data_IF_596567793911
#
_entry.id   IF_596567793911
#
_cell.length_a   1.000
_cell.length_b   1.000
_cell.length_c   1.000
_cell.angle_alpha   90.00
_cell.angle_beta   90.00
_cell.angle_gamma   90.00
#
_symmetry.space_group_name_H-M   'P 1'
#
loop_
_entity.id
_entity.type
_entity.pdbx_description
1 polymer ?
#
# COMPACT_ATOMS: atom_id res chain seq x y z
N UNK A 1 -1.88 -10.04 4.01
CA UNK A 1 -2.82 -8.85 3.07
C UNK A 1 -2.58 -9.33 2.00
N UNK A 2 -3.18 -8.31 0.77
CA UNK A 2 -2.93 -7.90 -0.33
C UNK A 2 -2.64 -6.39 -1.26
N UNK A 3 -1.85 -5.67 -1.37
CA UNK A 3 -1.67 -4.49 -1.78
C UNK A 3 -1.54 -4.22 -3.09
N UNK A 4 -2.39 -4.03 -3.71
CA UNK A 4 -2.29 -3.40 -4.94
C UNK A 4 -2.19 -2.25 -5.41
N UNK A 5 -1.48 -1.81 -6.88
CA UNK A 5 -1.25 -0.40 -6.87
C UNK A 5 -2.91 0.63 -6.65
N UNK A 6 -3.10 1.06 -6.06
CA UNK A 6 -3.83 2.07 -5.58
C UNK A 6 -3.85 3.26 -6.40
N UNK A 7 -5.21 3.53 -6.97
CA UNK A 7 -5.45 4.80 -7.73
C UNK A 7 -4.96 5.81 -8.09
N UNK A 8 -5.10 6.69 -7.13
CA UNK A 8 -4.62 7.98 -6.91
C UNK A 8 -3.08 7.87 -6.43
N UNK A 9 -2.82 6.84 -5.84
CA UNK A 9 -0.91 6.67 -5.76
C UNK A 9 -0.56 6.54 -7.26
N UNK A 10 -1.02 5.92 -8.01
CA UNK A 10 -0.35 5.87 -9.46
C UNK A 10 -0.65 6.94 -10.45
N UNK A 11 -1.88 7.45 -9.77
CA UNK A 11 -2.18 8.86 -11.02
C UNK A 11 -1.13 10.13 -10.28
N UNK A 12 -0.96 10.19 -9.20
CA UNK A 12 -0.08 11.20 -8.62
C UNK A 12 1.46 11.16 -8.59
N UNK A 13 1.59 9.74 -8.42
CA UNK A 13 3.15 9.22 -7.80
C UNK A 13 3.61 8.19 -8.13
N UNK A 14 3.16 7.98 -9.62
CA UNK A 14 3.77 6.18 -10.17
C UNK A 14 4.91 6.04 -10.04
N UNK A 15 5.77 7.14 -10.06
CA UNK A 15 7.45 7.19 -10.03
C UNK A 15 7.34 6.09 -8.34
N UNK A 16 6.74 6.88 -7.06
CA UNK A 16 7.02 6.34 -5.89
C UNK A 16 6.51 4.85 -5.72
N UNK A 17 5.35 4.30 -6.72
CA UNK A 17 4.87 3.27 -6.14
C UNK A 17 5.50 2.37 -6.98
N UNK A 18 5.92 2.33 -8.38
CA UNK A 18 7.07 1.86 -8.85
C UNK A 18 8.41 1.39 -7.72
N UNK A 19 8.65 2.61 -7.58
CA UNK A 19 10.07 1.84 -6.37
C UNK A 19 9.18 1.29 -5.49
N UNK A 20 8.08 1.59 -4.77
CA UNK A 20 7.85 0.77 -3.40
C UNK A 20 7.25 -1.06 -4.01
N UNK A 21 7.25 -1.06 -4.75
CA UNK A 21 6.44 -2.38 -5.52
C UNK A 21 7.90 -3.41 -5.51
N UNK A 22 8.72 -2.52 -7.17
CA UNK A 22 9.99 -3.04 -6.96
C UNK A 22 10.79 -3.48 -6.00
N UNK A 23 11.06 -2.69 -4.79
CA UNK A 23 11.57 -3.08 -3.62
C UNK A 23 10.99 -4.61 -3.15
N UNK A 24 9.57 -4.30 -2.79
CA UNK A 24 8.84 -5.76 -2.16
C UNK A 24 9.20 -6.52 -2.94
N UNK A 25 9.27 -6.76 -4.68
CA UNK A 25 9.38 -7.74 -5.00
C UNK A 25 10.70 -8.13 -5.07
N UNK A 26 11.86 -7.41 -4.93
CA UNK A 26 13.18 -7.71 -4.82
C UNK A 26 13.55 -8.46 -3.90
N UNK A 27 12.82 -8.19 -2.40
CA UNK A 27 12.68 -8.80 -0.93
C UNK A 27 11.60 -9.74 -1.02
N UNK A 28 11.44 -10.44 -1.75
CA UNK A 28 10.34 -11.41 -2.22
C UNK A 28 9.05 -11.80 -1.29
N UNK A 29 8.66 -10.07 -1.32
CA UNK A 29 6.84 -9.65 -0.62
C UNK A 29 6.08 -9.16 -1.93
N UNK A 30 6.52 -10.00 -2.94
CA UNK A 30 6.07 -9.54 -4.13
C UNK A 30 3.71 -10.16 -4.18
N UNK A 31 3.91 -11.14 -2.97
CA UNK A 31 2.63 -12.08 -3.03
C UNK A 31 1.40 -10.75 -2.23
N UNK A 32 2.77 -9.99 -1.49
CA UNK A 32 1.49 -8.71 -0.60
C UNK A 32 1.67 -7.75 -1.61
N UNK A 33 2.97 -7.37 -2.30
CA UNK A 33 2.78 -6.14 -3.12
C UNK A 33 2.30 -6.59 -4.62
N UNK A 34 1.17 -6.66 -5.40
CA UNK A 34 0.61 -6.85 -6.27
C UNK A 34 0.57 -6.18 -7.34
N UNK A 35 1.53 -6.68 -8.41
CA UNK A 35 2.19 -5.53 -9.45
C UNK A 35 0.28 -5.66 -10.41
N UNK A 36 -0.37 -5.06 -9.98
CA UNK A 36 -1.74 -4.89 -10.48
C UNK A 36 -2.26 -3.32 -9.86
N UNK A 37 -2.95 -2.55 -11.35
CA UNK A 37 -3.38 -1.78 -10.83
C UNK A 37 -4.83 -1.83 -9.79
N UNK A 38 -5.35 -1.18 -8.83
CA UNK A 38 -6.22 -1.42 -7.85
C UNK A 38 -7.05 -0.51 -8.31
N UNK A 39 -8.43 -0.57 -7.21
CA UNK A 39 -9.32 0.80 -7.19
C UNK A 39 -8.83 2.30 -6.46
N UNK A 40 -9.00 2.80 -6.82
CA UNK A 40 -9.13 4.62 -6.44
C UNK A 40 -9.70 4.78 -4.99
N UNK A 41 -8.72 4.66 -3.97
CA UNK A 41 -9.34 5.20 -2.45
C UNK A 41 -8.85 6.59 -2.12
N UNK A 42 -10.29 6.94 -1.71
CA UNK A 42 -10.33 8.22 -1.38
C UNK A 42 -9.43 8.39 0.11
N UNK A 43 -8.06 8.17 0.20
CA UNK A 43 -7.67 8.74 1.56
C UNK A 43 -6.86 9.91 1.79
N UNK A 44 -6.33 9.86 2.72
CA UNK A 44 -5.17 10.94 3.16
C UNK A 44 -3.84 11.61 2.13
N UNK A 45 -3.36 10.06 1.57
CA UNK A 45 -2.59 10.54 0.24
C UNK A 45 -2.84 11.65 -0.51
N UNK A 46 -4.66 11.72 -0.87
CA UNK A 46 -5.07 12.01 -1.88
C UNK A 46 -5.33 14.16 -1.45
N UNK A 47 -5.43 14.55 -0.01
CA UNK A 47 -4.95 16.00 -0.42
C UNK A 47 -3.71 16.14 0.17
N UNK A 48 -2.56 15.51 0.13
CA UNK A 48 -1.62 15.82 -0.09
C UNK A 48 -0.79 15.70 -1.63
N UNK A 49 -1.48 14.75 -2.38
CA UNK A 49 -1.31 14.98 -3.54
C UNK A 49 -1.85 16.19 -4.54
N UNK A 50 -3.02 16.24 -4.06
CA UNK A 50 -3.27 17.59 -4.83
C UNK A 50 -3.30 18.99 -4.41
N UNK A 51 -3.09 19.23 -3.05
CA UNK A 51 -3.07 20.26 -2.35
C UNK A 51 -1.72 20.69 -2.09
N UNK A 52 -0.84 19.83 -1.57
CA UNK A 52 0.41 19.95 -1.09
C UNK A 52 1.50 19.66 -2.71
N UNK A 53 1.01 19.19 -3.40
CA UNK A 53 1.91 18.72 -4.51
C UNK A 53 3.07 17.71 -4.19
N UNK A 54 2.86 16.96 -3.26
CA UNK A 54 4.22 16.25 -2.66
C UNK A 54 3.32 14.53 -3.05
N UNK A 55 4.52 14.04 -3.81
CA UNK A 55 4.03 12.46 -4.52
C UNK A 55 3.71 11.71 -3.02
N UNK A 56 3.05 11.27 -2.88
CA UNK A 56 2.37 10.59 -1.71
C UNK A 56 1.72 9.00 -2.36
N UNK A 57 2.22 8.32 -1.76
CA UNK A 57 1.36 6.76 -2.35
C UNK A 57 0.98 6.14 -1.35
N UNK A 58 -0.45 5.49 -0.78
CA UNK A 58 -0.76 4.33 0.43
C UNK A 58 -0.85 2.77 -0.39
N UNK A 59 0.32 2.50 0.87
CA UNK A 59 0.11 0.51 0.95
C UNK A 59 -1.03 0.52 1.52
N UNK A 60 -2.15 -0.08 1.16
CA UNK A 60 -3.39 -0.07 1.78
C UNK A 60 -3.96 -2.01 1.39
N UNK A 61 -4.51 -2.38 2.49
CA UNK A 61 -5.37 -3.48 2.18
C UNK A 61 -6.49 -3.79 0.86
N UNK A 62 -6.86 -4.36 -0.22
CA UNK A 62 -7.83 -4.21 -1.02
C UNK A 62 -8.24 -5.82 -1.15
N UNK A 63 -9.19 -5.81 -1.51
CA UNK A 63 -9.47 -7.50 -1.64
C UNK A 63 -10.91 -7.49 -2.62
N UNK A 64 -11.34 -8.04 -3.99
CA UNK A 64 -11.98 -8.26 -4.55
C UNK A 64 -13.38 -8.79 -3.33
N UNK A 65 -14.60 -7.72 -2.95
CA UNK A 65 -15.26 -7.84 -1.96
C UNK A 65 -16.35 -6.81 -2.09
N UNK A 66 -17.46 -6.59 -1.85
CA UNK A 66 -18.52 -6.12 -2.08
C UNK A 66 -18.05 -4.42 -1.41
N UNK A 67 -17.16 -4.74 -0.26
CA UNK A 67 -16.89 -2.81 -0.16
C UNK A 67 -15.64 -2.70 -0.40
N UNK A 68 -14.58 -3.28 -1.40
CA UNK A 68 -13.39 -3.34 -1.53
C UNK A 68 -12.26 -3.93 -0.76
N UNK A 69 -12.80 -3.85 0.95
CA UNK A 69 -11.68 -3.76 2.00
C UNK A 69 -11.90 -5.19 2.10
N UNK A 70 -11.27 -5.66 3.67
CA UNK A 70 -11.04 -6.75 4.44
C UNK A 70 -12.40 -7.11 4.85
N UNK A 71 -13.29 -7.93 5.07
CA UNK A 71 -14.19 -8.28 6.12
C UNK A 71 -14.39 -7.56 7.11
N UNK A 72 -13.02 -7.25 7.90
CA UNK A 72 -13.15 -6.85 9.19
C UNK A 72 -13.51 -5.58 9.33
N UNK A 73 -13.30 -5.01 8.02
CA UNK A 73 -13.12 -3.57 7.86
C UNK A 73 -14.40 -2.59 8.59
N UNK A 74 -14.43 -1.92 9.27
CA UNK A 74 -15.47 -1.26 10.00
C UNK A 74 -16.34 -2.17 10.89
N UNK A 75 -15.79 -3.03 11.27
CA UNK A 75 -16.41 -4.28 12.19
C UNK A 75 -15.79 -3.98 13.33
N UNK A 76 -16.37 -4.96 14.55
CA UNK A 76 -16.20 -5.02 15.62
C UNK A 76 -14.96 -6.51 15.47
N UNK A 77 -14.68 -7.12 14.60
CA UNK A 77 -13.86 -8.18 13.81
C UNK A 77 -12.32 -7.39 13.71
N UNK A 78 -12.33 -6.19 13.62
CA UNK A 78 -11.47 -5.41 13.46
C UNK A 78 -10.63 -5.28 14.99
N UNK A 79 -9.51 -6.49 15.24
CA UNK A 79 -9.09 -6.48 16.68
C UNK A 79 -8.02 -7.27 16.47
N UNK A 80 -7.18 -7.71 17.11
CA UNK A 80 -5.48 -8.38 17.39
C UNK A 80 -6.14 -9.80 16.66
N UNK A 81 -7.17 -10.34 16.73
CA UNK A 81 -7.27 -12.08 16.05
C UNK A 81 -6.89 -11.73 14.70
N UNK A 82 -7.14 -10.67 14.03
CA UNK A 82 -6.93 -10.44 12.41
C UNK A 82 -5.22 -9.89 12.22
N UNK A 83 -4.75 -9.66 13.09
CA UNK A 83 -3.34 -8.82 12.86
C UNK A 83 -2.11 -9.88 12.83
N UNK A 84 -1.66 -10.23 11.39
CA UNK A 84 -0.71 -10.81 11.11
C UNK A 84 0.55 -10.19 10.75
N UNK A 85 1.83 -11.10 12.02
CA UNK A 85 2.91 -10.67 11.79
C UNK A 85 3.59 -10.83 10.30
N UNK A 86 3.30 -11.73 9.72
CA UNK A 86 4.07 -11.56 8.23
C UNK A 86 3.86 -10.30 7.58
N UNK A 87 2.49 -10.25 7.62
CA UNK A 87 1.98 -8.62 6.69
C UNK A 87 2.48 -7.36 7.44
N UNK A 88 2.75 -7.03 8.57
CA UNK A 88 3.31 -6.31 8.94
C UNK A 88 4.84 -6.00 8.76
N UNK A 89 5.36 -7.29 8.95
CA UNK A 89 7.51 -7.64 8.38
C UNK A 89 6.99 -6.99 6.54
N UNK A 90 6.25 -7.80 6.00
CA UNK A 90 6.16 -7.64 4.22
C UNK A 90 6.24 -6.11 4.30
N UNK A 91 5.39 -5.29 4.84
CA UNK A 91 4.50 -3.67 4.64
C UNK A 91 6.62 -3.16 5.47
N UNK A 92 6.52 -3.24 6.50
CA UNK A 92 7.53 -2.89 7.38
C UNK A 92 9.06 -2.55 7.01
N UNK A 93 9.31 -3.90 5.96
CA UNK A 93 10.49 -4.08 5.67
C UNK A 93 10.91 -3.34 4.00
N UNK A 94 9.54 -3.38 3.72
CA UNK A 94 9.76 -2.59 2.03
C UNK A 94 9.40 -1.38 2.58
N UNK A 95 8.81 -0.69 3.31
CA UNK A 95 9.22 0.69 3.33
C UNK A 95 10.57 0.96 3.46
N UNK A 96 11.27 0.17 5.05
CA UNK A 96 12.64 0.72 5.44
C UNK A 96 13.41 0.61 4.64
N UNK A 97 13.59 -0.90 3.40
CA UNK A 97 14.09 -0.57 2.36
C UNK A 97 13.89 0.37 1.46
N UNK A 98 13.12 1.15 0.98
CA UNK A 98 12.98 1.94 0.13
C UNK A 98 13.85 3.40 0.61
N UNK A 99 13.33 3.50 2.43
CA UNK A 99 14.14 5.09 2.98
C UNK A 99 15.88 4.76 3.16
N UNK A 100 16.30 3.77 3.02
CA UNK A 100 17.15 3.62 3.31
C UNK A 100 18.40 3.48 2.33
N UNK A 101 17.49 3.05 0.93
CA UNK A 101 18.01 3.18 0.08
C UNK A 101 18.17 4.53 -0.96
N UNK A 102 17.31 5.31 -0.30
CA UNK A 102 17.24 6.85 -1.10
C UNK A 102 18.92 7.10 -1.08
N UNK A 103 19.53 7.68 -1.68
CA UNK A 103 19.93 8.88 -1.91
C UNK A 103 20.00 9.77 -1.87
N UNK A 104 20.83 11.06 -1.26
CA UNK A 104 20.66 12.51 -1.08
C UNK A 104 21.44 13.38 -2.28
#
# INVERSE_FOLDING_TARGET
AAFPREGYSVQYASNVVEKVWSTATKLGYGSYFIQKNGSYITDDHVPVNKIRHIPCVDIIHLQDSPTGFAPHWHTHADNLSVIDRATLKAAGQTVMEVIYAEND
#
